data_IF_881638699183
#
_entry.id   IF_881638699183
#
_cell.length_a   1.000
_cell.length_b   1.000
_cell.length_c   1.000
_cell.angle_alpha   90.00
_cell.angle_beta   90.00
_cell.angle_gamma   90.00
#
_symmetry.space_group_name_H-M   'P 1'
#
loop_
_entity.id
_entity.type
_entity.pdbx_description
1 polymer ?
#
# COMPACT_ATOMS: atom_id res chain seq x y z
N UNK A 1 10.53 -20.56 -17.84
CA UNK A 1 10.17 -19.06 -18.27
C UNK A 1 9.93 -18.15 -17.34
N UNK A 2 10.29 -16.78 -17.16
CA UNK A 2 10.05 -16.16 -16.07
C UNK A 2 8.49 -15.61 -16.28
N UNK A 3 7.78 -15.38 -15.28
CA UNK A 3 6.10 -14.97 -15.33
C UNK A 3 6.53 -13.58 -15.25
N UNK A 4 6.15 -12.72 -16.29
CA UNK A 4 5.93 -11.13 -16.23
C UNK A 4 4.91 -10.71 -15.85
N UNK A 5 4.34 -11.76 -15.00
CA UNK A 5 3.04 -11.54 -14.13
C UNK A 5 2.76 -11.98 -13.12
N UNK A 6 2.45 -11.51 -11.78
CA UNK A 6 1.73 -12.05 -10.74
C UNK A 6 0.56 -11.65 -10.44
N UNK A 7 -0.65 -12.68 -10.02
CA UNK A 7 -1.76 -12.25 -9.23
C UNK A 7 -1.51 -11.96 -7.88
N UNK A 8 -2.65 -10.97 -7.02
CA UNK A 8 -2.32 -10.33 -6.03
C UNK A 8 -2.65 -11.57 -4.70
N UNK A 9 -2.87 -12.68 -4.96
CA UNK A 9 -3.12 -13.94 -3.63
C UNK A 9 -1.38 -14.55 -3.84
N UNK A 10 -0.83 -15.00 -4.87
CA UNK A 10 0.81 -15.15 -5.05
C UNK A 10 1.43 -14.32 -4.42
N UNK A 11 1.08 -12.70 -4.89
CA UNK A 11 2.09 -11.82 -4.79
C UNK A 11 2.05 -11.01 -2.95
N UNK A 12 1.02 -11.33 -2.48
CA UNK A 12 0.54 -11.43 -0.69
C UNK A 12 1.48 -12.64 0.13
N UNK A 13 1.21 -13.68 -0.55
CA UNK A 13 2.54 -14.71 -0.28
C UNK A 13 3.76 -15.15 -0.61
N UNK A 14 4.26 -14.08 -1.23
CA UNK A 14 5.77 -14.09 -1.82
C UNK A 14 6.22 -13.52 -0.86
N UNK A 15 7.98 -13.38 -0.71
CA UNK A 15 8.70 -12.52 -0.07
C UNK A 15 8.42 -11.61 -0.05
N UNK A 16 9.46 -10.67 0.96
CA UNK A 16 9.72 -9.41 1.44
C UNK A 16 10.36 -8.87 0.04
N UNK A 17 10.35 -8.99 -1.40
CA UNK A 17 11.05 -8.18 -2.65
C UNK A 17 10.13 -6.87 -2.87
N UNK A 18 11.16 -5.77 -3.06
CA UNK A 18 11.12 -4.79 -3.51
C UNK A 18 9.81 -4.52 -4.13
N UNK A 19 8.72 -4.00 -4.04
CA UNK A 19 7.68 -3.61 -4.77
C UNK A 19 7.64 -2.00 -5.56
N UNK A 20 7.68 -1.77 -6.62
CA UNK A 20 7.96 -0.29 -7.38
C UNK A 20 6.30 -0.20 -7.42
N UNK A 21 5.62 1.62 -6.99
CA UNK A 21 4.42 1.88 -7.47
C UNK A 21 4.76 3.32 -8.28
N UNK A 22 4.27 2.53 -9.80
CA UNK A 22 4.56 3.60 -10.74
C UNK A 22 3.44 4.55 -10.97
N UNK A 23 2.92 4.73 -9.78
CA UNK A 23 1.61 5.79 -9.78
C UNK A 23 2.53 7.26 -9.61
N UNK A 24 1.63 8.21 -9.87
CA UNK A 24 2.22 9.71 -9.36
C UNK A 24 2.03 9.71 -8.23
N UNK A 25 2.91 11.04 -7.69
CA UNK A 25 3.21 10.98 -6.19
C UNK A 25 1.77 11.26 -5.47
N UNK A 26 0.85 11.97 -6.18
CA UNK A 26 -0.52 12.24 -5.85
C UNK A 26 -1.10 10.89 -5.27
N UNK A 27 -1.38 10.11 -5.99
CA UNK A 27 -1.90 8.26 -5.98
C UNK A 27 -1.31 7.82 -4.84
N UNK A 28 0.02 8.12 -5.17
CA UNK A 28 0.55 7.32 -3.85
C UNK A 28 0.60 7.89 -2.45
N UNK A 29 0.59 9.32 -2.09
CA UNK A 29 0.52 9.69 -1.24
C UNK A 29 -0.97 9.61 -1.09
N UNK A 30 -2.13 9.13 -1.13
CA UNK A 30 -3.14 9.31 -1.04
C UNK A 30 -3.35 7.74 -0.47
N UNK A 31 -2.71 6.76 -1.00
CA UNK A 31 -2.89 5.54 -0.28
C UNK A 31 -1.39 4.25 -1.44
N UNK A 32 -0.84 3.56 -0.40
CA UNK A 32 -0.17 2.47 -1.38
C UNK A 32 0.29 0.99 -0.65
N UNK A 33 1.10 0.19 -1.42
CA UNK A 33 0.86 -0.92 -0.97
C UNK A 33 1.91 -1.04 0.54
N UNK A 34 1.75 -1.25 1.67
CA UNK A 34 3.25 -0.90 2.51
C UNK A 34 4.45 -1.38 2.43
N UNK A 35 5.14 -0.32 2.20
CA UNK A 35 6.90 -0.90 2.23
C UNK A 35 7.04 -0.63 0.43
N UNK A 36 5.98 -0.40 -0.13
CA UNK A 36 5.91 0.05 -1.63
C UNK A 36 7.19 1.38 -1.92
N UNK A 37 8.27 1.52 -2.69
CA UNK A 37 9.06 2.42 -3.42
C UNK A 37 8.23 3.26 -4.76
N UNK A 38 8.13 4.60 -4.35
CA UNK A 38 7.72 5.54 -5.44
C UNK A 38 8.61 5.71 -6.62
N UNK A 39 8.37 5.02 -7.58
CA UNK A 39 8.97 5.38 -8.82
C UNK A 39 7.69 6.20 -10.14
N UNK A 40 7.17 7.41 -9.69
CA UNK A 40 6.31 7.71 -11.08
C UNK A 40 6.54 7.62 -11.79
N UNK A 41 5.77 6.92 -12.64
CA UNK A 41 6.10 7.26 -14.11
C UNK A 41 6.16 8.53 -14.76
N UNK A 42 4.49 8.86 -14.35
CA UNK A 42 4.25 10.07 -14.39
C UNK A 42 4.09 11.25 -13.39
N UNK A 43 4.53 12.85 -13.50
CA UNK A 43 4.40 13.48 -12.55
C UNK A 43 2.61 13.51 -12.33
N UNK A 44 2.12 14.26 -11.70
CA UNK A 44 0.62 14.47 -11.06
C UNK A 44 0.31 15.35 -12.29
N UNK A 45 0.85 16.38 -13.11
CA UNK A 45 0.33 16.57 -13.96
C UNK A 45 0.36 16.24 -15.06
N UNK A 46 1.57 15.54 -15.59
CA UNK A 46 1.66 14.52 -16.71
C UNK A 46 0.49 13.67 -16.38
N UNK A 47 0.25 13.14 -15.69
CA UNK A 47 -0.93 12.15 -14.89
C UNK A 47 -2.23 12.74 -15.49
N UNK A 48 -2.48 14.00 -15.49
CA UNK A 48 -3.73 14.56 -15.63
C UNK A 48 -3.66 14.77 -17.38
N UNK A 49 -2.23 15.00 -17.82
CA UNK A 49 -2.34 15.20 -19.22
C UNK A 49 -2.50 14.20 -19.93
N UNK A 50 -1.91 13.26 -19.48
CA UNK A 50 -2.34 11.50 -20.32
C UNK A 50 -3.64 11.34 -20.03
N UNK A 51 -4.24 11.70 -18.99
CA UNK A 51 -6.18 11.58 -18.72
C UNK A 51 -7.02 11.99 -19.42
N UNK A 52 -6.85 13.32 -19.67
CA UNK A 52 -6.86 14.61 -20.75
C UNK A 52 -7.51 13.86 -22.02
N UNK A 53 -5.77 13.56 -22.65
CA UNK A 53 -5.67 13.11 -23.99
C UNK A 53 -6.51 11.68 -24.31
N UNK A 54 -6.98 10.99 -23.36
CA UNK A 54 -7.33 9.68 -23.38
C UNK A 54 -8.57 9.40 -23.58
N UNK A 55 -9.26 10.79 -22.41
CA UNK A 55 -10.74 11.35 -22.48
C UNK A 55 -11.12 12.15 -23.84
N UNK A 56 -10.54 12.82 -24.25
CA UNK A 56 -10.80 13.35 -25.70
C UNK A 56 -10.48 13.35 -26.77
N UNK A 57 -9.38 12.68 -26.72
CA UNK A 57 -8.20 12.28 -28.18
C UNK A 57 -8.10 10.92 -28.01
N UNK A 58 -8.77 9.76 -27.64
CA UNK A 58 -8.97 8.80 -27.40
C UNK A 58 -7.64 7.83 -27.37
N UNK A 59 -7.99 6.60 -26.67
CA UNK A 59 -5.97 5.75 -26.24
C UNK A 59 -4.66 5.92 -26.98
N UNK A 60 -5.10 5.58 -28.32
CA UNK A 60 -4.08 5.86 -28.96
C UNK A 60 -2.79 7.08 -29.19
N UNK A 61 -3.99 8.70 -29.03
CA UNK A 61 -3.22 9.65 -28.58
C UNK A 61 -2.57 9.92 -27.02
N UNK A 62 -3.38 9.39 -26.65
CA UNK A 62 -2.86 9.40 -25.00
C UNK A 62 -1.69 8.37 -25.02
N UNK A 63 -1.58 7.23 -25.68
CA UNK A 63 -0.26 6.58 -25.42
C UNK A 63 0.95 7.72 -26.00
N UNK A 64 0.75 8.44 -27.39
CA UNK A 64 1.99 9.10 -27.58
C UNK A 64 1.92 10.03 -27.13
N UNK A 65 1.32 10.65 -25.90
CA UNK A 65 1.61 11.67 -25.26
C UNK A 65 2.26 10.94 -24.17
N UNK A 66 1.67 9.80 -23.74
CA UNK A 66 2.73 9.25 -22.34
C UNK A 66 4.58 8.94 -22.70
N UNK A 67 4.01 8.44 -24.08
CA UNK A 67 5.65 7.93 -24.39
C UNK A 67 6.88 9.47 -24.74
N UNK A 68 6.06 10.19 -25.16
CA UNK A 68 6.82 11.38 -25.12
C UNK A 68 7.20 12.13 -23.92
N UNK A 69 6.24 11.54 -22.72
CA UNK A 69 6.45 12.13 -21.36
C UNK A 69 7.79 11.34 -21.12
N UNK A 70 7.68 10.16 -20.81
CA UNK A 70 8.44 9.27 -20.50
C UNK A 70 9.72 9.35 -20.74
N UNK A 71 9.79 9.25 -21.91
CA UNK A 71 11.34 9.90 -22.91
C UNK A 71 11.89 10.99 -22.70
N UNK A 72 11.66 11.52 -22.32
CA UNK A 72 12.15 12.93 -22.06
C UNK A 72 12.97 13.03 -20.51
N UNK A 73 12.35 12.00 -19.96
CA UNK A 73 12.82 11.69 -18.31
C UNK A 73 13.20 10.34 -18.34
N UNK A 74 13.43 9.76 -19.41
CA UNK A 74 14.09 8.14 -19.14
C UNK A 74 15.74 7.93 -18.22
N UNK A 75 16.48 9.15 -18.32
CA UNK A 75 17.52 9.13 -17.67
C UNK A 75 17.35 9.11 -16.14
N UNK A 76 16.40 9.97 -15.87
CA UNK A 76 15.84 10.00 -14.34
C UNK A 76 14.97 9.00 -13.90
N UNK A 77 14.01 8.09 -14.69
CA UNK A 77 13.38 7.08 -14.57
C UNK A 77 14.81 5.89 -14.12
N UNK A 78 15.35 5.41 -14.70
CA UNK A 78 16.69 4.86 -14.80
C UNK A 78 17.61 5.08 -13.75
N UNK A 79 18.20 6.42 -13.56
CA UNK A 79 18.25 6.69 -11.78
C UNK A 79 17.71 6.00 -10.87
N UNK A 80 16.66 6.17 -10.83
CA UNK A 80 15.39 6.01 -9.59
C UNK A 80 15.63 4.45 -9.57
N UNK A 81 16.12 3.52 -10.88
CA UNK A 81 16.47 1.96 -10.21
C UNK A 81 17.79 1.83 -10.17
N UNK A 82 18.86 2.82 -10.03
CA UNK A 82 20.02 2.60 -9.18
C UNK A 82 20.02 1.81 -7.93
N UNK A 83 18.67 2.84 -7.32
CA UNK A 83 18.66 1.94 -5.47
C UNK A 83 18.55 0.45 -5.66
N UNK A 84 18.29 -0.01 -6.69
CA UNK A 84 18.09 -1.89 -6.86
C UNK A 84 18.84 -2.45 -7.48
N UNK A 85 19.55 -3.98 -6.66
CA UNK A 85 20.53 -4.14 -7.25
C UNK A 85 20.36 -4.68 -8.63
N UNK A 86 21.56 -5.01 -9.50
CA UNK A 86 21.82 -5.44 -10.80
C UNK A 86 21.49 -7.32 -10.59
N UNK A 87 19.86 -7.51 -11.21
CA UNK A 87 19.42 -9.16 -11.57
C UNK A 87 18.44 -9.51 -10.49
N UNK A 88 18.25 -7.72 -9.17
CA UNK A 88 17.69 -8.12 -8.35
C UNK A 88 16.03 -8.16 -9.41
N UNK A 89 15.24 -9.13 -8.57
CA UNK A 89 13.71 -9.72 -8.88
C UNK A 89 12.89 -8.12 -8.23
N UNK A 90 12.27 -7.95 -8.61
CA UNK A 90 11.43 -6.51 -8.32
C UNK A 90 9.95 -6.85 -8.80
N UNK A 91 9.12 -6.51 -7.63
CA UNK A 91 7.57 -6.13 -8.16
C UNK A 91 6.79 -4.79 -8.91
N UNK A 92 6.08 -4.56 -9.46
CA UNK A 92 5.60 -3.84 -10.42
C UNK A 92 4.62 -3.33 -9.91
N UNK A 93 3.71 -2.81 -9.99
CA UNK A 93 2.22 -2.48 -10.07
C UNK A 93 1.88 -0.84 -10.83
N UNK A 94 0.56 -0.80 -11.03
CA UNK A 94 -0.03 0.97 -11.20
C UNK A 94 -1.57 0.42 -10.61
N UNK A 95 -1.89 1.56 -11.28
CA UNK A 95 -3.57 1.51 -10.58
C UNK A 95 -4.13 -0.01 -10.76
N UNK A 96 -4.14 -0.47 -11.89
CA UNK A 96 -4.75 -1.81 -12.55
C UNK A 96 -3.51 -2.64 -13.15
N UNK A 97 -2.33 -2.38 -12.93
CA UNK A 97 -1.55 -3.73 -13.55
C UNK A 97 -1.40 -3.67 -15.16
N UNK A 98 -1.77 -2.22 -15.65
CA UNK A 98 -1.92 -2.34 -17.35
C UNK A 98 -0.91 -1.33 -17.45
N UNK A 99 -1.08 -0.75 -18.47
CA UNK A 99 0.40 0.40 -19.99
C UNK A 99 1.20 0.94 -18.78
N UNK A 100 1.40 1.99 -17.69
CA UNK A 100 2.23 2.15 -16.84
C UNK A 100 2.87 1.43 -16.74
N UNK A 101 2.47 0.19 -15.77
CA UNK A 101 3.53 -0.98 -15.26
C UNK A 101 4.26 -1.63 -16.28
N UNK A 102 3.84 -2.00 -17.36
CA UNK A 102 4.01 -2.66 -18.88
C UNK A 102 5.38 -1.75 -19.25
N UNK A 103 4.99 -0.61 -19.56
CA UNK A 103 6.00 0.02 -19.70
C UNK A 103 7.15 0.32 -19.03
N UNK A 104 7.14 0.47 -17.73
CA UNK A 104 8.24 0.52 -16.71
C UNK A 104 8.72 -1.34 -16.83
N UNK A 105 8.03 -1.68 -16.94
CA UNK A 105 8.99 -3.26 -17.29
C UNK A 105 9.76 -3.25 -18.03
N UNK A 106 9.53 -2.74 -18.98
CA UNK A 106 10.28 -2.43 -20.65
C UNK A 106 11.54 -1.72 -19.71
N UNK A 107 11.15 -0.75 -19.55
CA UNK A 107 12.91 0.11 -18.84
C UNK A 107 13.48 -0.41 -17.72
N UNK A 108 12.67 -1.34 -17.13
CA UNK A 108 13.56 -1.56 -15.82
C UNK A 108 14.45 -3.06 -16.81
N UNK A 109 14.05 -3.64 -17.53
CA UNK A 109 14.21 -5.04 -18.46
C UNK A 109 15.86 -4.18 -18.73
N UNK A 110 15.91 -3.15 -19.67
CA UNK A 110 16.76 -2.40 -19.76
C UNK A 110 17.78 -2.11 -19.42
N UNK A 111 17.62 -1.83 -17.72
CA UNK A 111 18.83 -1.73 -16.78
C UNK A 111 18.85 -2.99 -16.32
N UNK A 112 18.51 -3.93 -16.32
CA UNK A 112 19.03 -5.44 -15.82
C UNK A 112 18.20 -5.95 -14.93
N UNK A 113 17.10 -4.78 -14.29
CA UNK A 113 16.50 -5.96 -13.03
C UNK A 113 15.37 -6.61 -14.22
N UNK A 114 15.33 -7.73 -13.17
CA UNK A 114 13.98 -8.25 -13.58
C UNK A 114 12.41 -8.35 -12.61
N UNK A 115 11.36 -7.83 -13.41
CA UNK A 115 10.03 -6.95 -12.81
C UNK A 115 9.28 -7.83 -13.20
N UNK A 116 8.62 -8.11 -12.18
CA UNK A 116 7.21 -8.92 -12.54
C UNK A 116 6.22 -8.07 -11.68
N UNK A 117 5.45 -8.30 -13.00
CA UNK A 117 3.68 -7.24 -12.66
C UNK A 117 2.93 -7.88 -11.86
N UNK A 118 2.08 -6.76 -10.76
CA UNK A 118 1.16 -7.18 -9.87
C UNK A 118 -0.23 -7.10 -11.30
N UNK A 119 -0.53 -8.18 -11.55
CA UNK A 119 -1.95 -8.23 -12.10
C UNK A 119 -3.20 -7.60 -11.13
N UNK A 120 -3.88 -6.37 -11.98
CA UNK A 120 -4.50 -6.02 -11.39
C UNK A 120 -4.45 -4.65 -10.20
N UNK A 121 -3.22 -4.57 -10.54
CA UNK A 121 -2.34 -3.67 -9.66
C UNK A 121 -3.10 -3.38 -8.11
N UNK A 122 -2.87 -1.84 -7.55
CA UNK A 122 -3.01 -1.65 -6.39
C UNK A 122 -4.71 -1.64 -6.00
N UNK A 123 -5.16 -1.52 -7.27
CA UNK A 123 -7.32 -1.61 -7.14
C UNK A 123 -7.33 -2.97 -6.68
N UNK A 124 -6.57 -4.25 -7.05
CA UNK A 124 -6.89 -5.60 -6.73
C UNK A 124 -6.02 -5.64 -5.07
N UNK A 125 -4.85 -4.92 -5.11
CA UNK A 125 -4.88 -4.76 -3.29
C UNK A 125 -5.80 -4.70 -2.64
N UNK A 126 -6.28 -3.64 -2.76
CA UNK A 126 -7.56 -2.63 -2.09
C UNK A 126 -8.74 -3.76 -1.91
N UNK A 127 -8.59 -4.27 -3.18
CA UNK A 127 -10.05 -5.46 -3.04
C UNK A 127 -9.41 -6.49 -1.93
N UNK A 128 -8.67 -7.08 -2.28
CA UNK A 128 -8.35 -8.36 -1.12
C UNK A 128 -7.79 -7.57 0.57
N UNK A 129 -7.90 -6.14 0.44
CA UNK A 129 -7.70 -5.75 2.07
C UNK A 129 -9.46 -5.63 1.96
N UNK A 130 -10.25 -4.80 1.71
CA UNK A 130 -11.46 -5.27 1.86
C UNK A 130 -12.25 -6.41 1.99
N UNK A 131 -12.11 -7.59 1.43
CA UNK A 131 -12.47 -9.16 1.31
C UNK A 131 -12.12 -9.68 2.50
N UNK A 132 -10.22 -9.44 3.05
CA UNK A 132 -10.26 -9.87 3.80
C UNK A 132 -10.51 -8.99 5.48
N UNK A 133 -11.23 -8.05 5.62
CA UNK A 133 -12.05 -7.53 6.46
C UNK A 133 -13.32 -7.97 6.78
N UNK A 134 -14.02 -8.76 5.62
CA UNK A 134 -15.08 -9.69 5.78
C UNK A 134 -15.45 -10.81 6.45
N UNK A 135 -13.99 -11.34 6.55
CA UNK A 135 -13.69 -12.83 7.23
C UNK A 135 -13.85 -12.79 8.60
N UNK A 136 -15.14 -13.17 9.52
CA UNK A 136 -15.04 -12.78 10.87
C UNK A 136 -13.83 -13.08 11.74
N UNK A 137 -13.74 -12.59 12.54
CA UNK A 137 -12.43 -12.37 13.53
C UNK A 137 -12.95 -12.41 14.85
N UNK A 138 -12.42 -13.39 15.96
CA UNK A 138 -12.49 -13.15 17.34
C UNK A 138 -12.06 -12.26 18.06
N UNK A 139 -12.75 -11.05 18.03
CA UNK A 139 -11.86 -9.89 18.68
C UNK A 139 -12.80 -9.52 20.04
N UNK A 140 -11.21 -9.23 20.65
CA UNK A 140 -11.59 -8.96 22.35
C UNK A 140 -10.74 -7.12 22.58
N UNK A 141 -11.71 -6.76 22.76
CA UNK A 141 -11.57 -5.10 22.94
C UNK A 141 -11.12 -4.92 24.14
N UNK A 142 -10.04 -4.14 24.28
CA UNK A 142 -9.94 -3.51 25.45
C UNK A 142 -10.48 -2.20 25.70
N UNK A 143 -10.91 -1.71 26.78
CA UNK A 143 -11.84 -0.34 26.69
C UNK A 143 -11.42 0.70 28.29
N UNK A 144 -11.39 1.55 27.93
CA UNK A 144 -11.28 2.93 28.83
C UNK A 144 -10.63 3.64 28.38
N UNK A 145 -10.55 4.73 29.87
CA UNK A 145 -10.14 5.80 29.32
C UNK A 145 -8.48 5.82 28.87
N UNK A 146 -7.96 7.07 28.57
CA UNK A 146 -6.64 7.21 28.20
C UNK A 146 -5.87 7.45 29.15
N UNK A 147 -4.93 6.85 29.21
CA UNK A 147 -4.04 6.94 30.20
C UNK A 147 -3.52 5.54 31.36
N UNK A 148 -4.76 4.54 31.01
CA UNK A 148 -4.91 3.83 32.10
C UNK A 148 -4.72 2.18 31.85
N UNK A 149 -3.49 2.35 30.77
CA UNK A 149 -2.31 1.35 30.75
C UNK A 149 -2.54 0.29 29.54
N UNK A 150 -3.98 0.76 28.90
CA UNK A 150 -4.12 -0.02 27.94
C UNK A 150 -3.21 -0.59 26.62
N UNK A 151 -2.12 0.34 26.15
CA UNK A 151 -0.90 -0.05 25.66
C UNK A 151 -0.11 -1.31 26.07
N UNK A 152 0.41 -0.62 27.61
CA UNK A 152 1.25 -1.60 28.02
C UNK A 152 0.78 -2.83 28.43
N UNK A 153 -0.66 -3.17 28.33
CA UNK A 153 -1.30 -4.18 28.55
C UNK A 153 -1.29 -5.04 27.16
N UNK A 154 -1.27 -4.27 25.83
CA UNK A 154 -1.31 -4.79 24.74
C UNK A 154 0.44 -5.66 24.59
N UNK A 155 1.09 -4.32 25.14
CA UNK A 155 2.53 -5.39 24.80
C UNK A 155 2.54 -6.53 25.48
N UNK A 156 1.93 -6.84 27.13
CA UNK A 156 2.38 -7.57 27.98
C UNK A 156 1.66 -9.22 27.15
N UNK A 157 0.29 -8.78 26.28
CA UNK A 157 -0.36 -9.89 25.41
C UNK A 157 0.34 -10.16 24.35
N UNK A 158 1.32 -9.33 24.10
CA UNK A 158 2.13 -9.44 22.61
C UNK A 158 3.39 -10.38 23.19
N UNK A 159 4.22 -10.16 24.35
CA UNK A 159 5.25 -10.49 24.65
C UNK A 159 4.58 -11.85 24.78
N UNK A 160 3.03 -12.40 25.92
CA UNK A 160 2.92 -13.34 26.22
C UNK A 160 2.29 -14.56 24.81
N UNK A 161 2.55 -13.83 23.45
CA UNK A 161 2.05 -14.44 22.04
C UNK A 161 0.93 -14.41 21.36
N UNK A 162 -0.14 -13.91 22.56
CA UNK A 162 -1.61 -13.17 21.86
C UNK A 162 -1.12 -12.60 20.53
N UNK A 163 -2.29 -12.57 19.93
CA UNK A 163 -2.68 -11.36 18.63
C UNK A 163 -3.29 -10.41 18.86
N UNK A 164 -2.57 -9.42 18.59
CA UNK A 164 -2.15 -8.06 19.20
C UNK A 164 -2.62 -6.71 17.74
N UNK A 165 -3.59 -5.94 17.57
CA UNK A 165 -3.54 -5.10 16.92
C UNK A 165 -3.15 -3.67 17.83
N UNK A 166 -2.56 -2.87 17.61
CA UNK A 166 -2.22 -1.50 18.19
C UNK A 166 -3.02 -0.27 17.26
N UNK A 167 -3.62 -0.10 16.77
CA UNK A 167 -4.41 0.38 15.94
C UNK A 167 -3.91 2.24 16.62
N UNK A 168 -3.55 2.10 17.62
CA UNK A 168 -2.98 3.94 18.10
C UNK A 168 -1.52 4.14 17.01
N UNK A 169 -0.84 3.24 16.83
CA UNK A 169 0.37 2.94 16.57
C UNK A 169 -0.23 3.15 14.62
N UNK A 170 -0.92 2.24 14.31
CA UNK A 170 -1.06 2.72 13.27
C UNK A 170 -1.60 3.65 12.11
N UNK A 171 -2.28 4.44 13.51
CA UNK A 171 -2.97 5.80 12.73
C UNK A 171 -2.12 6.77 13.45
N UNK A 172 -1.01 6.59 14.13
CA UNK A 172 0.05 7.80 14.27
C UNK A 172 -0.54 8.59 15.18
N UNK A 173 -1.32 8.17 16.00
CA UNK A 173 -2.11 8.91 17.03
C UNK A 173 -2.73 7.86 18.52
N UNK A 174 -2.22 8.97 19.33
CA UNK A 174 -2.87 8.29 20.68
C UNK A 174 -3.97 8.72 21.55
N UNK A 175 -4.52 8.39 20.32
CA UNK A 175 -6.71 8.38 21.30
C UNK A 175 -6.80 9.71 22.12
N UNK A 176 -6.46 10.90 22.27
CA UNK A 176 -6.89 11.69 22.69
C UNK A 176 -6.50 13.16 22.27
N UNK A 177 -7.44 14.01 22.55
CA UNK A 177 -7.55 15.23 21.46
C UNK A 177 -6.21 16.00 21.03
N UNK A 178 -5.00 15.38 22.03
CA UNK A 178 -3.87 15.69 21.87
C UNK A 178 -2.50 15.17 21.36
N UNK A 179 -3.45 14.09 20.46
CA UNK A 179 -3.08 12.16 20.65
C UNK A 179 -1.89 12.49 19.51
N UNK A 180 -1.93 13.57 18.83
CA UNK A 180 -1.38 13.26 17.19
C UNK A 180 0.14 14.24 17.60
N UNK A 181 0.38 14.88 18.86
CA UNK A 181 1.24 15.38 19.06
C UNK A 181 2.94 14.90 19.59
N UNK A 182 3.62 15.03 18.75
CA UNK A 182 5.17 14.25 18.77
C UNK A 182 4.51 12.75 18.25
N UNK A 183 4.03 12.78 17.28
CA UNK A 183 3.45 11.68 16.26
C UNK A 183 3.98 11.82 14.82
N UNK A 184 4.61 11.20 13.92
CA UNK A 184 4.70 11.04 12.79
C UNK A 184 3.24 11.34 11.62
N UNK A 185 3.23 11.89 10.73
CA UNK A 185 2.15 12.61 10.11
C UNK A 185 1.15 11.44 10.08
N UNK A 186 -0.57 11.66 10.53
CA UNK A 186 -0.97 10.79 10.52
C UNK A 186 -1.54 10.29 8.93
N UNK A 187 -1.64 8.72 8.80
CA UNK A 187 -1.28 8.04 7.62
C UNK A 187 -3.20 8.92 7.07
N UNK A 188 -3.96 9.18 5.28
CA UNK A 188 -5.10 8.73 5.19
C UNK A 188 -5.52 7.57 5.40
N UNK A 189 -7.13 7.64 5.41
CA UNK A 189 -7.92 6.79 6.03
C UNK A 189 -7.56 5.57 4.98
N UNK A 190 -6.94 5.39 3.55
CA UNK A 190 -6.73 4.49 2.81
C UNK A 190 -5.38 3.91 3.50
N UNK A 191 -4.70 4.41 3.68
CA UNK A 191 -3.05 4.04 4.17
C UNK A 191 -3.15 3.43 5.00
N UNK A 192 -4.37 4.07 6.56
CA UNK A 192 -4.14 3.44 7.43
C UNK A 192 -5.01 2.34 7.33
N UNK A 193 -6.14 2.23 6.31
CA UNK A 193 -6.43 0.36 5.75
C UNK A 193 -5.48 -0.44 5.65
N UNK A 194 -4.86 0.19 4.52
CA UNK A 194 -3.71 -0.62 3.88
C UNK A 194 -2.77 -1.47 5.13
N UNK A 195 -2.11 -0.68 5.72
CA UNK A 195 -1.32 -0.67 7.22
C UNK A 195 -2.26 -2.21 8.18
N UNK A 196 -3.15 -1.28 8.78
CA UNK A 196 -4.34 -2.83 9.29
C UNK A 196 -4.21 -3.89 7.97
N UNK A 197 -4.43 -3.93 7.05
CA UNK A 197 -4.23 -5.33 6.44
C UNK A 197 -3.06 -6.13 6.04
N UNK A 198 -2.35 -5.11 6.58
CA UNK A 198 -1.12 -5.74 6.63
C UNK A 198 -0.34 -6.43 7.73
N UNK A 199 -1.32 -6.40 8.76
CA UNK A 199 -0.81 -7.10 10.16
C UNK A 199 -2.44 -7.90 10.25
N UNK A 200 -3.70 -7.63 9.44
CA UNK A 200 -4.59 -8.39 9.64
C UNK A 200 -4.59 -9.29 9.13
N UNK A 201 -4.26 -9.55 7.45
CA UNK A 201 -3.58 -11.08 6.86
C UNK A 201 -2.74 -12.21 7.43
N UNK A 202 -1.99 -11.57 8.75
CA UNK A 202 -1.34 -12.29 9.34
C UNK A 202 -1.72 -12.96 10.45
N UNK A 203 -2.57 -12.68 11.00
CA UNK A 203 -3.73 -13.54 12.16
C UNK A 203 -3.98 -14.78 11.96
N UNK A 204 -4.10 -15.47 12.50
CA UNK A 204 -4.93 -16.63 12.76
C UNK A 204 -6.49 -16.47 13.26
N UNK A 205 -7.44 -16.70 12.44
CA UNK A 205 -8.99 -16.53 12.83
C UNK A 205 -9.34 -17.10 13.75
N UNK A 206 -8.89 -18.78 13.84
CA UNK A 206 -9.03 -19.29 15.39
C UNK A 206 -9.23 -18.97 16.80
N UNK A 207 -8.06 -17.69 16.62
CA UNK A 207 -7.45 -17.31 17.92
C UNK A 207 -8.03 -16.09 17.84
N UNK A 208 -8.47 -15.51 19.41
CA UNK A 208 -8.72 -13.96 19.30
C UNK A 208 -7.82 -13.26 18.95
N UNK A 209 -8.06 -11.25 18.39
CA UNK A 209 -7.04 -10.48 18.17
C UNK A 209 -7.61 -9.40 19.42
N UNK A 210 -6.31 -8.94 19.97
CA UNK A 210 -7.03 -8.35 21.01
C UNK A 210 -6.31 -6.72 20.37
N UNK A 211 -7.40 -5.71 20.98
CA UNK A 211 -8.05 -4.43 20.21
C UNK A 211 -7.84 -3.36 21.60
N UNK A 212 -7.01 -2.41 21.49
CA UNK A 212 -6.99 -1.52 22.32
C UNK A 212 -8.10 -0.15 21.49
N UNK A 213 -9.31 0.33 22.45
CA UNK A 213 -9.87 1.55 21.45
C UNK A 213 -9.81 2.44 23.37
N UNK A 214 -10.04 3.50 22.31
CA UNK A 214 -10.28 4.79 23.31
C UNK A 214 -11.14 5.83 23.00
N UNK A 215 -12.05 5.78 24.40
CA UNK A 215 -13.43 6.33 24.04
C UNK A 215 -13.64 7.72 23.24
N UNK A 216 -12.16 8.58 22.83
CA UNK A 216 -12.42 10.03 22.84
C UNK A 216 -11.98 10.24 21.58
N UNK A 217 -12.44 9.43 20.11
CA UNK A 217 -12.24 9.86 18.88
C UNK A 217 -11.89 8.51 17.66
N UNK A 218 -11.32 7.36 18.05
CA UNK A 218 -11.64 6.78 16.84
C UNK A 218 -12.99 5.96 16.09
N UNK A 219 -13.21 7.02 15.18
CA UNK A 219 -13.73 6.43 14.42
C UNK A 219 -13.57 5.16 13.83
N UNK A 220 -13.66 3.66 13.94
CA UNK A 220 -13.25 2.49 13.47
C UNK A 220 -13.53 2.72 12.21
N UNK A 221 -12.83 2.20 11.00
CA UNK A 221 -13.16 2.47 9.91
C UNK A 221 -14.97 1.30 9.77
N UNK A 222 -15.98 2.34 9.51
CA UNK A 222 -16.88 1.29 9.41
C UNK A 222 -17.28 -0.83 8.78
N UNK A 223 -16.01 -0.42 8.42
CA UNK A 223 -15.39 -2.00 7.75
C UNK A 223 -15.65 -2.68 9.62
N UNK A 224 -15.02 -2.31 10.58
CA UNK A 224 -15.00 -3.17 11.56
C UNK A 224 -16.08 -3.52 12.56
N UNK A 225 -17.63 -2.46 12.17
CA UNK A 225 -18.55 -2.21 12.82
C UNK A 225 -19.41 -3.42 12.24
N UNK A 226 -19.23 -4.64 11.97
CA UNK A 226 -19.97 -5.83 11.49
C UNK A 226 -20.26 -6.62 12.61
#
# INVERSE_FOLDING_TARGET
MIRDTIDIETYLKSDSRPTIDVRSPGEFAAGHIPGAVNVPLFSDEERAQVGIAYKHQGRKHAIGVGLRLVGMKADELLGALDQFSEGEQVFVHCWRGGMRSEAFNWLASGSGLSAVRISGGYKAFRRAAHDSFAVPMKIVILSGYTGVGKTALLQDLRAEGEQVIDLESLACHRGSAFGGIGQPIQPTVEQFENELFGVWRQLDSNRPVWLAVSYTHLTLPTILLV
#
